data_IF_802042033448
#
_entry.id   IF_802042033448
#
_cell.length_a   1.000
_cell.length_b   1.000
_cell.length_c   1.000
_cell.angle_alpha   90.00
_cell.angle_beta   90.00
_cell.angle_gamma   90.00
#
_symmetry.space_group_name_H-M   'P 1'
#
loop_
_entity.id
_entity.type
_entity.pdbx_description
1 polymer ?
#
# COMPACT_ATOMS: atom_id res chain seq x y z
N UNK A 1 -0.17 14.13 -11.94
CA UNK A 1 -0.20 15.02 -10.92
C UNK A 1 1.27 15.65 -11.20
N UNK A 2 1.29 16.81 -10.51
CA UNK A 2 2.47 17.53 -10.38
C UNK A 2 2.93 17.60 -9.17
N UNK A 3 4.14 18.16 -8.62
CA UNK A 3 4.77 17.84 -7.21
C UNK A 3 3.90 17.73 -5.84
N UNK A 4 3.54 19.08 -5.83
CA UNK A 4 2.16 19.91 -5.12
C UNK A 4 1.19 19.15 -4.77
N UNK A 5 0.50 17.96 -6.22
CA UNK A 5 -0.50 16.99 -6.27
C UNK A 5 0.04 16.17 -5.68
N UNK A 6 1.25 15.75 -6.31
CA UNK A 6 1.55 14.17 -4.99
C UNK A 6 1.65 15.22 -3.76
N UNK A 7 2.45 15.94 -3.16
CA UNK A 7 2.21 16.02 -1.52
C UNK A 7 0.97 15.99 -0.98
N UNK A 8 -0.04 16.83 -1.64
CA UNK A 8 -1.00 16.91 -0.75
C UNK A 8 -2.27 15.35 -0.96
N UNK A 9 -1.82 14.60 -2.03
CA UNK A 9 -2.39 13.23 -2.15
C UNK A 9 -2.13 12.42 -0.86
N UNK A 10 -0.18 12.70 -1.07
CA UNK A 10 0.18 11.70 0.28
C UNK A 10 -0.09 12.42 1.52
N UNK A 11 -0.60 13.52 1.77
CA UNK A 11 -0.62 14.40 3.07
C UNK A 11 -1.71 13.85 3.75
N UNK A 12 -2.69 13.52 2.95
CA UNK A 12 -4.42 13.49 3.31
C UNK A 12 -4.39 12.37 3.42
N UNK A 13 -3.62 11.34 3.16
CA UNK A 13 -3.70 9.60 3.65
C UNK A 13 -3.08 9.40 5.28
N UNK A 14 -4.18 8.90 6.49
CA UNK A 14 -3.95 8.43 7.42
C UNK A 14 -2.48 7.32 7.89
N UNK A 15 -2.61 7.15 6.87
CA UNK A 15 -0.64 6.26 6.85
C UNK A 15 0.55 7.50 7.55
N UNK A 16 0.33 8.47 6.46
CA UNK A 16 1.45 9.74 6.57
C UNK A 16 1.30 10.52 7.65
N UNK A 17 0.22 10.81 8.25
CA UNK A 17 -0.23 11.46 9.14
C UNK A 17 0.78 11.98 10.47
N UNK A 18 2.00 11.01 10.29
CA UNK A 18 2.82 11.43 11.28
C UNK A 18 4.31 11.81 10.79
N UNK A 19 4.16 11.66 9.41
CA UNK A 19 5.46 12.48 8.31
C UNK A 19 5.55 14.01 8.32
N UNK A 20 6.83 14.25 8.99
CA UNK A 20 7.19 15.90 8.41
C UNK A 20 7.38 16.16 6.78
N UNK A 21 6.76 16.95 6.62
CA UNK A 21 6.62 17.61 5.54
C UNK A 21 7.93 17.12 4.62
N UNK A 22 9.17 17.72 4.84
CA UNK A 22 10.41 16.83 4.58
C UNK A 22 10.59 15.42 4.38
N UNK A 23 9.88 14.50 4.93
CA UNK A 23 9.57 13.19 4.54
C UNK A 23 8.88 12.94 3.89
N UNK A 24 7.61 13.77 3.36
CA UNK A 24 6.65 13.23 2.51
C UNK A 24 7.47 13.98 1.41
N UNK A 25 8.58 14.89 0.88
CA UNK A 25 8.95 14.98 0.10
C UNK A 25 10.35 14.36 -0.40
N UNK A 26 10.76 13.26 0.26
CA UNK A 26 11.34 12.15 0.53
C UNK A 26 10.68 10.91 -0.11
N UNK A 27 9.46 10.73 0.45
CA UNK A 27 8.49 9.96 -0.23
C UNK A 27 8.17 10.01 -1.46
N UNK A 28 8.25 11.28 -2.17
CA UNK A 28 7.85 11.61 -3.44
C UNK A 28 8.29 11.79 -4.05
N UNK A 29 9.76 11.53 -3.52
CA UNK A 29 11.64 11.24 -4.53
C UNK A 29 11.85 10.20 -4.87
N UNK A 30 11.44 8.77 -3.90
CA UNK A 30 11.54 7.71 -4.40
C UNK A 30 10.66 6.93 -4.35
N UNK A 31 9.17 7.34 -5.38
CA UNK A 31 8.18 6.56 -5.07
C UNK A 31 7.88 6.94 -6.58
N UNK A 32 7.00 5.93 -7.36
CA UNK A 32 6.26 6.07 -8.60
C UNK A 32 4.58 6.24 -8.28
N UNK A 33 4.56 7.68 -8.96
CA UNK A 33 3.41 7.80 -9.40
C UNK A 33 2.31 7.35 -10.99
N UNK A 34 1.00 6.32 -10.47
CA UNK A 34 0.81 5.72 -11.85
C UNK A 34 -0.93 5.90 -11.68
N UNK A 35 -1.54 6.05 -12.87
CA UNK A 35 -2.83 5.31 -13.15
C UNK A 35 -3.01 4.43 -14.02
N UNK A 36 -4.37 3.55 -13.29
CA UNK A 36 -4.29 2.10 -13.86
C UNK A 36 -5.94 2.25 -14.38
N UNK A 37 -6.27 1.35 -15.41
CA UNK A 37 -7.23 1.24 -15.75
C UNK A 37 -8.04 0.18 -15.33
N UNK A 38 -9.29 0.37 -14.87
CA UNK A 38 -10.22 -0.76 -14.36
C UNK A 38 -10.59 -1.47 -15.14
N UNK A 39 -10.22 -3.23 -14.42
CA UNK A 39 -9.75 -4.54 -15.20
C UNK A 39 -8.76 -5.06 -14.77
N UNK A 40 -7.42 -4.27 -14.97
CA UNK A 40 -6.12 -4.65 -14.73
C UNK A 40 -6.13 -4.23 -13.27
N UNK A 41 -5.07 -6.03 -13.63
CA UNK A 41 -4.55 -7.05 -12.24
C UNK A 41 -3.12 -5.79 -11.97
N UNK A 42 -3.50 -5.48 -10.26
CA UNK A 42 -1.96 -4.55 -10.03
C UNK A 42 -1.17 -5.58 -9.51
N UNK A 43 -1.68 -6.83 -9.01
CA UNK A 43 -0.87 -7.50 -8.19
C UNK A 43 -1.10 -8.83 -8.28
N UNK A 44 -0.67 -9.97 -8.56
CA UNK A 44 -1.22 -11.49 -9.04
C UNK A 44 -0.49 -12.31 -7.60
N UNK A 45 -1.39 -13.06 -7.39
CA UNK A 45 -1.38 -14.16 -6.19
C UNK A 45 -0.22 -14.94 -6.24
N UNK A 46 1.07 -15.17 -5.68
CA UNK A 46 2.03 -16.19 -5.80
C UNK A 46 3.21 -15.71 -6.75
N UNK A 47 3.23 -14.49 -7.05
CA UNK A 47 3.90 -13.64 -7.93
C UNK A 47 4.84 -13.33 -6.83
N UNK A 48 6.44 -13.12 -7.19
CA UNK A 48 7.08 -12.32 -6.00
C UNK A 48 7.07 -10.81 -6.48
N UNK A 49 7.22 -10.23 -5.52
CA UNK A 49 7.10 -8.54 -5.39
C UNK A 49 7.58 -7.65 -4.64
N UNK A 50 8.10 -6.59 -4.55
CA UNK A 50 8.98 -6.08 -3.27
C UNK A 50 8.34 -4.38 -3.03
N UNK A 51 7.26 -4.61 -3.96
CA UNK A 51 6.81 -2.92 -4.36
C UNK A 51 5.13 -3.12 -3.32
N UNK A 52 5.25 -1.64 -2.29
CA UNK A 52 3.78 -1.38 -1.51
C UNK A 52 3.30 -0.64 -1.97
N UNK A 53 2.04 -0.67 -2.61
CA UNK A 53 1.50 0.65 -3.08
C UNK A 53 -0.06 0.91 -2.29
N UNK A 54 -0.04 1.90 -2.53
CA UNK A 54 -1.43 3.12 -2.15
C UNK A 54 -2.15 3.95 -2.96
N UNK A 55 -3.86 3.25 -2.67
CA UNK A 55 -4.52 4.36 -3.04
C UNK A 55 -4.54 5.38 -3.47
N UNK A 56 -4.25 6.28 -4.43
CA UNK A 56 -5.17 7.65 -4.26
C UNK A 56 -6.06 8.14 -4.26
N UNK A 57 -6.87 7.89 -5.71
CA UNK A 57 -7.86 7.44 -6.46
C UNK A 57 -8.49 6.01 -6.62
N UNK A 58 -9.77 6.29 -6.89
CA UNK A 58 -10.24 4.84 -7.51
C UNK A 58 -10.52 3.45 -6.19
N UNK A 59 -10.62 2.66 -6.66
CA UNK A 59 -11.15 1.43 -5.96
C UNK A 59 -10.17 0.11 -6.42
N UNK A 60 -9.95 -0.63 -5.77
CA UNK A 60 -9.58 -2.13 -6.18
C UNK A 60 -9.95 -3.38 -5.22
N UNK A 61 -9.95 -4.41 -5.63
CA UNK A 61 -10.41 -5.72 -5.27
C UNK A 61 -9.58 -6.26 -5.07
N UNK A 62 -9.18 -7.22 -3.55
CA UNK A 62 -8.35 -8.07 -3.13
C UNK A 62 -9.18 -8.97 -3.24
N UNK A 63 -8.30 -10.16 -4.01
CA UNK A 63 -8.91 -11.65 -4.26
C UNK A 63 -7.89 -12.95 -3.85
N UNK A 64 -8.15 -13.42 -3.02
CA UNK A 64 -7.76 -15.06 -3.08
C UNK A 64 -7.62 -15.90 -3.60
N UNK A 65 -7.17 -17.14 -3.92
CA UNK A 65 -7.72 -18.17 -5.06
C UNK A 65 -9.40 -17.83 -5.62
N UNK A 66 -9.79 -16.34 -5.96
CA UNK A 66 -10.51 -15.73 -7.14
C UNK A 66 -11.20 -15.88 -5.84
N UNK A 67 -11.83 -15.81 -4.63
CA UNK A 67 -12.42 -15.22 -3.71
C UNK A 67 -11.92 -13.74 -3.35
N UNK A 68 -13.06 -12.73 -3.49
CA UNK A 68 -13.06 -11.80 -2.84
C UNK A 68 -12.84 -11.72 -1.77
N UNK A 69 -11.62 -11.28 -0.85
CA UNK A 69 -11.65 -10.72 0.20
C UNK A 69 -11.87 -9.41 0.97
N UNK A 70 -12.27 -8.36 0.29
CA UNK A 70 -12.22 -6.88 0.62
C UNK A 70 -12.18 -5.92 -0.77
N UNK A 71 -12.50 -4.53 -0.48
CA UNK A 71 -12.16 -3.50 -1.34
C UNK A 71 -11.56 -2.60 -0.92
N UNK A 72 -10.67 -1.87 -1.41
CA UNK A 72 -9.66 -1.20 -1.03
C UNK A 72 -9.92 0.25 -1.69
N UNK A 73 -9.77 1.19 -0.67
CA UNK A 73 -10.31 2.70 -1.30
C UNK A 73 -9.14 3.35 -1.00
N UNK A 74 -9.37 5.14 -1.49
CA UNK A 74 -8.37 5.97 -1.09
C UNK A 74 -8.13 5.90 0.01
N UNK A 75 -6.28 6.13 0.49
CA UNK A 75 -5.67 6.05 1.47
C UNK A 75 -5.28 4.60 1.86
N UNK A 76 -5.89 3.43 1.47
CA UNK A 76 -5.26 2.10 1.69
C UNK A 76 -3.85 1.53 1.33
N UNK A 77 -3.68 1.34 1.94
CA UNK A 77 -2.31 0.57 1.17
C UNK A 77 -2.35 -1.14 0.94
N UNK A 78 -1.66 -1.55 0.11
CA UNK A 78 -1.44 -2.82 -0.09
C UNK A 78 0.03 -3.68 -0.44
N UNK A 79 0.26 -4.68 -0.56
CA UNK A 79 1.44 -5.35 -1.02
C UNK A 79 2.74 -5.72 -0.18
N UNK A 80 2.27 -4.90 1.25
CA UNK A 80 3.14 -4.86 2.69
C UNK A 80 3.75 -6.02 2.89
N UNK A 81 2.98 -7.30 2.92
CA UNK A 81 3.08 -8.37 3.95
C UNK A 81 4.29 -8.81 2.47
N UNK A 82 4.72 -8.98 1.38
CA UNK A 82 5.50 -9.74 0.38
C UNK A 82 6.53 -8.45 0.70
N UNK A 83 6.25 -7.69 0.82
CA UNK A 83 7.12 -6.46 0.80
C UNK A 83 8.66 -6.56 2.15
N UNK A 84 7.85 -6.86 3.58
CA UNK A 84 8.04 -7.21 4.18
C UNK A 84 8.42 -8.27 4.96
N UNK A 85 7.48 -9.55 4.31
CA UNK A 85 7.73 -10.63 5.21
C UNK A 85 9.44 -11.22 4.70
N UNK A 86 9.73 -11.90 5.17
CA UNK A 86 11.03 -12.78 5.29
C UNK A 86 10.77 -14.09 4.86
N UNK A 87 9.76 -14.70 4.78
CA UNK A 87 8.91 -15.63 4.03
C UNK A 87 8.64 -15.33 2.67
N UNK A 88 9.51 -15.86 1.28
CA UNK A 88 9.67 -15.65 0.15
C UNK A 88 9.44 -14.88 -0.37
N UNK A 89 8.54 -13.56 -0.24
CA UNK A 89 8.63 -12.45 -0.87
C UNK A 89 7.58 -12.59 -1.73
N UNK A 90 6.23 -13.38 -1.68
CA UNK A 90 5.24 -13.15 -2.18
C UNK A 90 4.23 -12.77 -2.19
N UNK A 91 3.39 -12.50 -3.37
CA UNK A 91 1.97 -11.94 -3.03
C UNK A 91 1.11 -12.85 -2.59
N UNK A 92 0.40 -12.56 -1.22
CA UNK A 92 -0.58 -13.63 -0.46
C UNK A 92 -2.00 -13.20 -0.84
N UNK A 93 -2.26 -12.82 -2.21
CA UNK A 93 -3.36 -12.43 -2.57
C UNK A 93 -3.05 -11.17 -4.21
N UNK A 94 -4.16 -11.75 -5.25
CA UNK A 94 -4.31 -10.43 -6.05
C UNK A 94 -5.22 -9.14 -5.84
N UNK A 95 -4.67 -8.34 -6.62
CA UNK A 95 -5.15 -6.98 -6.68
C UNK A 95 -5.50 -6.26 -7.61
N UNK A 96 -6.77 -6.22 -8.35
CA UNK A 96 -7.39 -5.90 -9.39
C UNK A 96 -8.35 -4.71 -9.35
N UNK A 97 -7.78 -3.94 -10.26
CA UNK A 97 -8.78 -2.22 -10.23
C UNK A 97 -10.29 -2.53 -10.71
N UNK A 98 -11.08 -1.82 -9.72
CA UNK A 98 -12.36 -2.16 -9.98
C UNK A 98 -12.88 -0.66 -10.39
N UNK A 99 -12.02 0.17 -10.20
CA UNK A 99 -11.99 1.39 -11.20
C UNK A 99 -10.94 2.11 -12.13
N UNK A 100 -11.13 3.17 -12.45
CA UNK A 100 -10.11 4.08 -13.56
C UNK A 100 -8.83 4.07 -11.76
N UNK A 101 -7.75 4.05 -11.80
CA UNK A 101 -7.27 4.13 -10.24
C UNK A 101 -6.07 4.66 -10.40
N UNK A 102 -5.33 5.77 -9.31
CA UNK A 102 -4.65 6.13 -9.25
C UNK A 102 -3.31 5.95 -7.82
N UNK A 103 -2.30 5.61 -8.15
CA UNK A 103 -1.25 4.71 -7.27
C UNK A 103 -0.21 5.37 -7.20
N UNK A 104 0.43 5.53 -5.51
CA UNK A 104 1.71 5.91 -5.55
C UNK A 104 2.25 4.23 -5.06
N UNK A 105 3.50 3.76 -5.58
CA UNK A 105 4.19 2.67 -5.80
C UNK A 105 5.66 3.07 -4.69
N UNK A 106 5.99 1.97 -3.98
CA UNK A 106 7.15 2.23 -3.07
C UNK A 106 8.01 1.16 -3.38
N UNK A 107 8.94 0.88 -3.61
CA UNK A 107 9.90 -0.31 -3.44
C UNK A 107 10.23 -0.53 -2.14
N UNK A 108 10.15 -1.52 -1.15
CA UNK A 108 10.77 -2.13 0.21
C UNK A 108 12.70 -1.72 0.10
N UNK A 109 13.11 -1.70 -1.19
CA UNK A 109 14.62 -1.70 -1.53
C UNK A 109 14.85 0.18 -1.43
N UNK A 110 13.75 0.83 -1.99
CA UNK A 110 13.71 2.65 -1.87
C UNK A 110 13.70 2.87 -0.56
N UNK A 111 13.07 2.30 -0.06
CA UNK A 111 12.69 2.69 1.80
C UNK A 111 14.17 2.12 2.86
N UNK A 112 14.54 1.38 2.42
CA UNK A 112 16.35 1.15 2.65
C UNK A 112 17.09 2.24 3.09
N UNK A 113 16.74 3.20 1.89
CA UNK A 113 17.98 4.42 1.29
C UNK A 113 17.20 5.46 2.01
N UNK A 114 15.79 5.65 2.67
CA UNK A 114 14.99 6.96 3.16
C UNK A 114 15.61 7.22 4.53
N UNK A 115 15.63 8.63 4.93
CA UNK A 115 16.29 9.09 6.55
C UNK A 115 15.95 8.22 7.18
N UNK A 116 16.56 7.66 8.57
CA UNK A 116 16.21 6.90 9.81
C UNK A 116 14.32 7.37 10.24
N UNK A 117 14.51 8.62 10.86
CA UNK A 117 13.26 9.23 10.88
C UNK A 117 12.12 8.95 9.67
N UNK A 118 12.69 8.89 8.55
CA UNK A 118 11.21 8.30 7.44
C UNK A 118 11.24 6.89 7.47
N UNK A 119 12.02 6.23 7.50
CA UNK A 119 12.11 4.61 7.92
C UNK A 119 11.31 4.56 9.21
N UNK A 120 11.81 4.82 10.44
CA UNK A 120 10.51 5.20 11.45
C UNK A 120 9.64 5.24 11.27
N UNK A 121 9.17 6.03 11.25
CA UNK A 121 7.64 6.44 10.78
C UNK A 121 7.21 5.71 9.73
N UNK A 122 7.38 5.53 8.50
CA UNK A 122 7.24 3.68 8.33
C UNK A 122 6.98 3.02 8.67
N UNK A 123 7.73 2.35 9.54
CA UNK A 123 7.60 1.08 10.56
C UNK A 123 6.45 1.32 11.50
N UNK A 124 6.30 2.57 12.04
CA UNK A 124 5.24 2.49 12.84
C UNK A 124 4.19 2.60 12.45
N UNK A 125 3.84 3.13 10.73
CA UNK A 125 2.32 3.56 10.27
C UNK A 125 1.86 1.31 9.53
N UNK A 126 2.95 1.01 9.15
CA UNK A 126 2.80 -0.70 8.95
C UNK A 126 2.64 -0.66 10.07
N UNK A 127 3.11 -1.02 11.32
CA UNK A 127 2.42 -1.56 12.66
C UNK A 127 0.92 -1.71 13.04
N UNK A 128 0.70 -0.27 12.64
CA UNK A 128 -0.67 0.37 13.20
C UNK A 128 -1.99 -0.62 12.08
N UNK A 129 -1.27 -0.61 10.70
CA UNK A 129 -2.01 -0.77 9.59
C UNK A 129 -2.16 -2.65 9.74
N UNK A 130 -1.01 -3.09 10.13
CA UNK A 130 -0.84 -4.99 10.27
C UNK A 130 -1.96 -5.36 11.65
N UNK A 131 -1.68 -4.45 12.84
CA UNK A 131 -2.59 -4.91 13.07
C UNK A 131 -3.83 -4.40 13.89
N UNK A 132 -4.23 -3.32 12.96
CA UNK A 132 -5.84 -3.19 12.73
C UNK A 132 -6.26 -4.18 11.60
N UNK A 133 -5.64 -4.94 10.51
CA UNK A 133 -5.96 -5.67 9.86
C UNK A 133 -5.65 -7.14 10.44
N UNK A 134 -4.80 -7.81 11.32
CA UNK A 134 -5.05 -8.70 12.60
C UNK A 134 -6.05 -9.03 12.93
N UNK A 135 -6.73 -7.86 13.36
CA UNK A 135 -7.69 -7.68 14.34
C UNK A 135 -9.08 -7.66 13.76
N UNK A 136 -9.59 -7.03 12.82
CA UNK A 136 -10.18 -7.30 11.73
C UNK A 136 -10.25 -8.85 11.11
N UNK A 137 -8.97 -9.73 10.92
CA UNK A 137 -9.13 -11.01 10.52
C UNK A 137 -9.42 -11.61 11.11
N UNK A 138 -9.41 -11.93 12.44
CA UNK A 138 -9.44 -12.62 13.76
C UNK A 138 -10.95 -12.46 14.11
N UNK A 139 -11.82 -11.64 14.19
CA UNK A 139 -12.87 -10.79 14.88
C UNK A 139 -13.97 -11.34 13.65
N UNK A 140 -13.35 -11.48 12.23
CA UNK A 140 -14.33 -12.41 11.45
C UNK A 140 -14.14 -13.36 11.37
N UNK A 141 -13.21 -14.25 11.58
CA UNK A 141 -12.83 -15.82 12.02
C UNK A 141 -13.58 -16.46 13.11
N UNK A 142 -14.01 -15.18 14.32
CA UNK A 142 -14.28 -15.83 15.29
C UNK A 142 -15.79 -15.89 14.96
N UNK A 143 -16.23 -14.87 13.91
CA UNK A 143 -17.82 -15.12 14.18
C UNK A 143 -18.61 -16.18 12.88
N UNK A 144 -17.27 -17.04 12.38
CA UNK A 144 -17.66 -18.17 11.26
C UNK A 144 -18.18 -19.11 12.30
#
# INVERSE_FOLDING_TARGET
>A
LGDTGKFEALRAMRFFHRFADAELWEVIAFSRFSSTRAGTVIMKEGERGDAICFVIEGEARVKKHGHLLGVLNPGDCFGEIAAFSTVRGVRSASVEAATDIALVTIRANALKRASDTCRMHFYQAFLEVLATRLSQTSARIASL
#
